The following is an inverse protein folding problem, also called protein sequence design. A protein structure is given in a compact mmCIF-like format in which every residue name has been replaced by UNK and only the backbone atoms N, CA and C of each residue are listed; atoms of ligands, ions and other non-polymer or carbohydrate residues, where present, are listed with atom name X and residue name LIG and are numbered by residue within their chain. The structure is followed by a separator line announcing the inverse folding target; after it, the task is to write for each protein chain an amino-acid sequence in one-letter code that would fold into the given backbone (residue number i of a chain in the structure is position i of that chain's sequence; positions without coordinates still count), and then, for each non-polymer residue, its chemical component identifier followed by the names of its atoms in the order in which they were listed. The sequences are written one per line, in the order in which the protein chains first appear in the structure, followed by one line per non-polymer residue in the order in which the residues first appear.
data_IF_292500642807
#
_entry.id   IF_292500642807
#
_cell.length_a   1.000
_cell.length_b   1.000
_cell.length_c   1.000
_cell.angle_alpha   90.00
_cell.angle_beta   90.00
_cell.angle_gamma   90.00
#
_symmetry.space_group_name_H-M   'P 1'
#
loop_
_entity.id
_entity.type
_entity.pdbx_description
1 polymer ?
#
# COMPACT_ATOMS: atom_id res chain seq x y z
N UNK A 1 3.11 -28.97 -13.43
CA UNK A 1 1.20 -27.96 -13.08
C UNK A 1 2.10 -27.18 -11.86
N UNK A 2 2.33 -26.57 -11.96
CA UNK A 2 3.09 -25.84 -10.56
C UNK A 2 2.16 -25.01 -9.89
N UNK A 3 1.40 -25.35 -8.82
CA UNK A 3 0.52 -24.78 -7.97
C UNK A 3 1.10 -23.41 -7.83
N UNK A 4 0.69 -21.99 -8.29
CA UNK A 4 0.95 -21.09 -8.32
C UNK A 4 0.74 -20.44 -6.43
N UNK A 5 1.50 -21.08 -5.56
CA UNK A 5 1.24 -21.14 -4.39
C UNK A 5 0.90 -19.89 -3.79
N UNK A 6 0.08 -18.90 -3.55
CA UNK A 6 0.00 -17.21 -3.72
C UNK A 6 0.90 -16.92 -1.89
N UNK A 7 1.35 -15.95 -2.17
CA UNK A 7 2.78 -15.32 -1.18
C UNK A 7 2.14 -15.51 0.08
N UNK A 8 0.23 -15.29 0.54
CA UNK A 8 0.08 -14.67 1.55
C UNK A 8 -1.45 -15.59 1.28
N UNK A 9 -2.17 -16.29 2.74
CA UNK A 9 -3.33 -16.63 2.66
C UNK A 9 -4.44 -15.61 3.33
N UNK A 10 -6.01 -15.64 3.36
CA UNK A 10 -6.41 -15.09 3.50
C UNK A 10 -6.96 -16.17 4.98
N UNK A 11 -7.28 -14.94 6.18
CA UNK A 11 -7.31 -15.68 7.29
C UNK A 11 -5.99 -15.53 8.18
N UNK A 12 -4.45 -15.15 7.50
CA UNK A 12 -3.16 -15.18 7.94
C UNK A 12 -3.19 -13.87 8.74
N UNK A 13 -2.43 -14.27 9.92
CA UNK A 13 -2.16 -13.29 10.83
C UNK A 13 -0.62 -13.02 11.05
N UNK A 14 -0.04 -11.44 10.64
CA UNK A 14 0.91 -10.76 10.63
C UNK A 14 0.99 -10.09 11.42
N UNK A 15 1.91 -10.24 11.95
CA UNK A 15 2.69 -9.85 13.26
C UNK A 15 3.88 -8.61 12.55
N UNK A 16 3.72 -7.55 13.30
CA UNK A 16 4.67 -6.87 12.66
C UNK A 16 5.51 -6.23 14.29
N UNK A 17 7.18 -5.31 13.06
CA UNK A 17 7.70 -5.02 14.51
C UNK A 17 7.25 -4.15 15.35
N UNK A 18 6.21 -3.12 15.67
CA UNK A 18 5.55 -2.02 15.44
C UNK A 18 4.45 -3.03 17.28
N UNK A 19 4.32 -4.30 16.80
CA UNK A 19 3.17 -5.00 17.60
C UNK A 19 2.09 -5.66 17.17
N UNK A 20 1.23 -4.44 16.17
CA UNK A 20 0.38 -4.56 15.38
C UNK A 20 0.14 -6.16 14.68
N UNK A 21 -0.95 -6.52 15.17
CA UNK A 21 -1.31 -8.10 14.57
C UNK A 21 -2.87 -7.50 13.42
N UNK A 22 -2.22 -8.00 12.36
CA UNK A 22 -2.82 -7.87 10.85
C UNK A 22 -3.57 -9.16 10.25
N UNK A 23 -5.14 -9.35 10.30
CA UNK A 23 -5.70 -10.77 9.76
C UNK A 23 -5.92 -10.10 8.53
N UNK A 24 -5.33 -10.87 7.52
CA UNK A 24 -5.55 -10.75 6.11
C UNK A 24 -7.18 -11.28 5.52
N UNK A 25 -7.74 -10.15 5.09
CA UNK A 25 -9.13 -10.38 4.69
C UNK A 25 -9.73 -10.60 3.28
N UNK A 26 -9.22 -10.02 2.19
CA UNK A 26 -9.08 -10.12 1.16
C UNK A 26 -8.07 -9.91 0.30
N UNK A 27 -7.65 -10.32 -1.25
CA UNK A 27 -7.17 -9.40 -1.95
C UNK A 27 -7.26 -8.42 -2.72
N UNK A 28 -6.60 -7.45 -3.06
CA UNK A 28 -7.00 -6.22 -3.92
C UNK A 28 -6.16 -5.73 -4.99
N UNK A 29 -4.90 -6.71 -5.25
CA UNK A 29 -4.13 -7.10 -6.70
C UNK A 29 -3.18 -7.50 -6.50
N UNK A 30 -2.51 -7.92 -7.95
CA UNK A 30 -1.44 -8.45 -7.58
C UNK A 30 -1.10 -7.87 -8.87
N UNK A 31 0.52 -8.08 -8.93
CA UNK A 31 1.40 -7.49 -10.14
C UNK A 31 2.87 -7.78 -10.24
N UNK A 32 3.73 -7.12 -10.66
CA UNK A 32 5.33 -8.03 -10.95
C UNK A 32 6.09 -7.84 -9.98
N UNK A 33 5.71 -6.57 -8.79
CA UNK A 33 6.49 -6.56 -7.42
C UNK A 33 5.67 -7.48 -6.25
N UNK A 34 5.01 -7.98 -6.45
CA UNK A 34 4.49 -9.10 -5.36
C UNK A 34 2.51 -8.61 -5.69
N UNK A 35 2.16 -8.62 -3.98
CA UNK A 35 0.76 -8.89 -3.96
C UNK A 35 0.23 -7.35 -2.92
N UNK A 36 -1.12 -7.32 -3.00
CA UNK A 36 -1.55 -6.39 -2.09
C UNK A 36 -2.90 -7.00 -1.58
N UNK A 37 -3.35 -6.77 0.03
CA UNK A 37 -4.65 -7.57 0.31
C UNK A 37 -4.54 -6.67 1.48
N UNK A 38 -6.13 -6.62 1.41
CA UNK A 38 -6.91 -5.91 2.87
C UNK A 38 -6.75 -6.72 3.88
N UNK A 39 -6.49 -5.87 5.17
CA UNK A 39 -6.31 -6.92 6.02
C UNK A 39 -6.99 -6.01 7.37
N UNK A 40 -7.32 -6.05 8.81
CA UNK A 40 -7.92 -5.35 9.88
C UNK A 40 -6.72 -5.83 10.93
N UNK A 41 -7.02 -4.90 11.86
CA UNK A 41 -6.16 -4.99 13.03
C UNK A 41 -7.41 -6.16 13.71
N UNK A 42 -6.34 -7.07 14.63
CA UNK A 42 -6.63 -7.95 15.85
C UNK A 42 -7.07 -7.03 17.00
N UNK A 43 -8.29 -6.73 17.47
CA UNK A 43 -8.24 -6.11 19.04
C UNK A 43 -9.04 -4.54 18.96
N UNK A 44 -9.01 -4.22 17.46
CA UNK A 44 -10.01 -3.28 16.49
C UNK A 44 -10.29 -3.32 15.21
N UNK A 45 -10.73 -2.35 14.73
CA UNK A 45 -11.46 -2.11 13.44
C UNK A 45 -11.04 -1.41 12.07
N UNK A 46 -9.82 -1.01 12.88
CA UNK A 46 -8.25 -0.36 11.39
C UNK A 46 -7.87 -1.42 10.62
N UNK A 47 -8.76 -1.30 9.47
CA UNK A 47 -8.40 -2.07 7.96
C UNK A 47 -7.32 -0.74 7.27
N UNK A 48 -6.25 -1.77 6.57
CA UNK A 48 -5.49 -1.54 6.10
C UNK A 48 -5.01 -2.00 4.90
N UNK A 49 -4.43 -1.60 4.04
CA UNK A 49 -3.56 -2.43 2.81
C UNK A 49 -2.19 -2.98 3.10
N UNK A 50 -1.79 -4.00 3.18
CA UNK A 50 -0.81 -4.86 2.95
C UNK A 50 -0.38 -5.19 1.79
N UNK A 51 1.30 -4.59 1.91
CA UNK A 51 1.76 -4.48 0.64
C UNK A 51 3.01 -5.48 0.79
N UNK A 52 2.88 -6.73 0.14
CA UNK A 52 3.73 -8.11 0.33
C UNK A 52 4.84 -8.42 -0.78
N UNK A 53 5.99 -9.01 -0.41
CA UNK A 53 7.02 -8.99 -1.58
C UNK A 53 7.70 -9.92 -1.05
N UNK A 54 7.80 -10.97 -2.37
CA UNK A 54 8.17 -12.14 -2.38
C UNK A 54 9.74 -11.91 -1.64
N UNK A 55 10.50 -12.29 -0.86
CA UNK A 55 11.80 -12.22 -0.05
C UNK A 55 12.61 -12.60 -1.30
N UNK A 56 12.80 -13.63 -1.76
CA UNK A 56 13.49 -14.27 -3.02
C UNK A 56 13.11 -13.40 -4.41
N UNK A 57 12.43 -12.67 -5.19
CA UNK A 57 12.79 -12.04 -6.31
C UNK A 57 13.49 -11.09 -6.46
N UNK A 58 14.07 -11.10 -7.88
CA UNK A 58 15.12 -10.17 -8.09
C UNK A 58 15.16 -8.63 -7.78
N UNK A 59 13.88 -7.90 -8.29
CA UNK A 59 13.46 -6.63 -7.83
C UNK A 59 13.21 -6.71 -6.43
N UNK A 60 13.65 -6.14 -5.91
CA UNK A 60 13.11 -5.94 -4.30
C UNK A 60 13.10 -4.03 -3.64
N UNK A 61 11.80 -3.54 -3.78
CA UNK A 61 11.81 -2.07 -3.89
C UNK A 61 11.03 -1.62 -2.51
N UNK A 62 10.38 -2.94 -2.00
CA UNK A 62 9.50 -2.59 -0.56
C UNK A 62 10.30 -2.08 0.66
N UNK A 63 11.68 -2.48 0.58
CA UNK A 63 12.91 -1.71 1.88
C UNK A 63 12.60 -0.01 1.51
N UNK A 64 13.09 0.74 0.09
CA UNK A 64 12.92 1.96 0.34
C UNK A 64 11.67 2.56 0.12
N UNK A 65 10.54 1.36 -0.23
CA UNK A 65 9.18 2.26 -0.14
C UNK A 65 9.34 2.39 1.18
N UNK A 66 8.83 2.13 2.17
CA UNK A 66 9.08 1.71 3.54
C UNK A 66 10.10 2.73 4.53
N UNK A 67 11.26 2.79 4.04
CA UNK A 67 12.10 4.22 3.98
C UNK A 67 11.72 5.78 3.93
N UNK A 68 10.80 5.28 2.83
CA UNK A 68 10.13 6.82 2.51
C UNK A 68 8.92 7.30 2.60
N UNK A 69 8.18 6.52 3.39
CA UNK A 69 6.83 5.78 4.38
C UNK A 69 7.47 6.93 5.50
N UNK A 70 8.25 6.28 6.31
CA UNK A 70 8.76 6.17 7.51
C UNK A 70 9.14 8.10 7.85
N UNK A 71 10.09 8.49 6.47
CA UNK A 71 10.27 9.84 6.72
C UNK A 71 9.16 10.74 6.16
N UNK A 72 8.23 10.39 5.22
CA UNK A 72 6.95 11.09 5.35
C UNK A 72 6.27 11.43 6.49
N UNK A 73 5.56 9.73 7.21
CA UNK A 73 5.40 10.05 8.60
C UNK A 73 5.78 10.67 10.02
N UNK A 74 7.31 10.72 10.16
CA UNK A 74 7.92 11.47 11.05
C UNK A 74 7.74 13.03 10.57
N UNK A 75 8.07 13.80 9.37
CA UNK A 75 8.09 14.81 9.25
C UNK A 75 6.35 15.00 9.37
N UNK A 76 5.28 14.38 9.41
CA UNK A 76 3.74 14.90 9.39
C UNK A 76 3.12 15.27 7.84
N UNK A 77 3.85 14.53 6.87
CA UNK A 77 2.91 15.02 5.52
C UNK A 77 2.02 13.56 5.80
N UNK A 78 0.84 14.25 4.47
CA UNK A 78 -0.51 14.01 4.51
C UNK A 78 -0.75 13.39 3.48
N UNK A 79 -0.37 13.61 2.50
CA UNK A 79 -0.76 13.57 0.62
C UNK A 79 -0.70 12.06 0.28
N UNK A 80 0.87 11.51 1.22
CA UNK A 80 0.99 9.95 0.80
C UNK A 80 0.43 8.99 2.54
N UNK A 81 0.07 8.01 1.56
CA UNK A 81 -0.12 6.90 2.90
C UNK A 81 0.46 6.56 3.86
N UNK A 82 0.00 6.80 5.08
CA UNK A 82 0.66 6.63 6.38
C UNK A 82 1.16 4.95 6.51
N UNK A 83 2.37 4.86 6.92
CA UNK A 83 2.44 3.73 7.19
C UNK A 83 2.53 3.22 8.73
N UNK A 84 1.55 2.35 8.92
CA UNK A 84 1.66 1.42 10.45
C UNK A 84 2.29 0.75 10.86
N UNK A 85 3.01 -0.13 9.89
CA UNK A 85 3.56 -1.00 10.22
C UNK A 85 4.43 -2.03 9.55
N UNK A 86 5.43 -2.99 9.79
CA UNK A 86 5.98 -3.65 8.71
C UNK A 86 6.58 -4.61 9.17
N UNK A 87 6.81 -6.02 8.62
CA UNK A 87 7.10 -7.02 8.71
C UNK A 87 7.88 -8.15 7.72
N UNK A 88 8.29 -8.98 8.47
CA UNK A 88 8.98 -10.01 7.38
C UNK A 88 8.39 -11.35 8.29
N UNK A 89 8.42 -12.44 7.34
CA UNK A 89 7.93 -13.72 7.25
C UNK A 89 9.07 -14.49 6.70
N UNK A 90 10.18 -14.61 7.88
CA UNK A 90 11.45 -15.13 7.66
C UNK A 90 11.84 -15.03 6.30
N UNK A 91 12.16 -15.74 5.26
CA UNK A 91 12.40 -15.60 4.18
C UNK A 91 11.68 -16.13 2.97
N UNK A 92 10.92 -15.85 3.57
CA UNK A 92 9.27 -15.95 2.28
C UNK A 92 8.73 -14.86 1.46
N UNK A 93 8.97 -13.79 2.55
CA UNK A 93 8.07 -12.35 2.34
C UNK A 93 8.33 -11.17 2.73
N UNK A 94 8.38 -10.29 2.58
CA UNK A 94 8.52 -8.51 3.62
C UNK A 94 7.08 -8.33 3.32
N UNK A 95 6.11 -7.23 4.17
CA UNK A 95 5.25 -6.48 4.24
C UNK A 95 4.78 -5.39 4.38
N UNK A 96 4.29 -4.35 3.98
CA UNK A 96 4.34 -3.48 4.86
C UNK A 96 2.61 -3.20 4.85
N UNK A 97 1.98 -2.22 6.10
CA UNK A 97 0.78 -2.18 6.81
C UNK A 97 0.68 -0.80 6.49
N UNK A 98 -0.20 -0.24 5.57
CA UNK A 98 -0.46 0.98 4.54
C UNK A 98 -1.54 1.34 4.53
N UNK A 99 -2.33 2.68 4.69
CA UNK A 99 -3.34 3.49 4.44
C UNK A 99 -4.14 2.56 3.37
N UNK A 100 -5.13 2.12 3.67
CA UNK A 100 -6.49 1.70 2.40
C UNK A 100 -6.71 3.01 1.78
N UNK A 101 -6.94 2.90 0.70
CA UNK A 101 -7.70 4.23 -0.28
C UNK A 101 -8.06 3.82 -1.00
N UNK A 102 -8.85 4.56 -1.60
CA UNK A 102 -10.00 4.07 -2.79
C UNK A 102 -9.68 3.63 -4.34
N UNK A 103 -10.36 3.85 -4.78
CA UNK A 103 -9.75 3.25 -5.99
C UNK A 103 -9.23 4.17 -7.04
N UNK A 104 -7.98 3.49 -7.90
CA UNK A 104 -7.07 4.28 -8.86
C UNK A 104 -7.74 5.65 -9.43
N UNK A 105 -7.48 6.19 -9.85
CA UNK A 105 -7.56 7.48 -11.01
C UNK A 105 -7.77 6.85 -12.20
N UNK A 106 -7.57 5.91 -12.68
CA UNK A 106 -7.64 5.35 -13.77
C UNK A 106 -9.16 4.32 -13.85
N UNK A 107 -9.29 3.81 -13.01
CA UNK A 107 -10.91 3.38 -12.56
C UNK A 107 -11.64 4.19 -12.29
N UNK A 108 -11.60 5.53 -11.58
CA UNK A 108 -12.06 6.75 -11.21
C UNK A 108 -12.66 7.64 -12.70
N UNK A 109 -11.65 7.64 -13.51
CA UNK A 109 -12.20 8.04 -14.89
C UNK A 109 -12.76 7.19 -15.84
N UNK A 110 -12.39 5.91 -16.02
CA UNK A 110 -13.40 5.21 -16.52
C UNK A 110 -15.08 5.15 -15.95
N UNK A 111 -15.05 4.96 -14.94
CA UNK A 111 -16.33 5.28 -14.23
C UNK A 111 -17.14 7.12 -14.82
N UNK A 112 -16.28 7.61 -15.23
CA UNK A 112 -17.19 8.82 -15.84
C UNK A 112 -17.78 8.99 -16.78
N UNK A 113 -19.01 9.40 -17.30
CA UNK A 113 -19.75 9.00 -18.50
C UNK A 113 -18.83 9.25 -20.02
N UNK A 114 -18.10 10.52 -20.10
CA UNK A 114 -17.47 10.81 -21.14
C UNK A 114 -15.50 9.88 -21.15
N UNK A 115 -15.50 9.07 -20.18
CA UNK A 115 -14.38 9.04 -19.73
C UNK A 115 -13.03 9.93 -19.40
N UNK A 116 -13.72 11.09 -19.28
CA UNK A 116 -12.36 11.92 -19.17
C UNK A 116 -13.01 12.54 -17.30
N UNK A 117 -12.25 13.35 -16.35
CA UNK A 117 -12.73 14.04 -15.49
C UNK A 117 -13.40 15.86 -16.14
N UNK A 118 -13.77 16.35 -15.23
CA UNK A 118 -14.62 17.47 -15.42
C UNK A 118 -13.15 18.81 -15.15
N UNK A 119 -13.05 19.88 -15.65
CA UNK A 119 -11.83 20.73 -15.40
C UNK A 119 -11.85 20.72 -14.06
N UNK A 120 -12.82 20.88 -12.80
CA UNK A 120 -12.76 21.38 -11.98
C UNK A 120 -12.43 20.12 -11.31
N UNK A 121 -12.27 19.03 -11.63
CA UNK A 121 -11.95 17.53 -10.71
C UNK A 121 -10.61 17.67 -11.32
N UNK A 122 -10.39 17.83 -12.16
CA UNK A 122 -8.91 17.63 -12.80
C UNK A 122 -7.88 18.27 -12.69
N UNK A 123 -8.50 19.79 -12.15
CA UNK A 123 -7.51 20.86 -11.74
C UNK A 123 -7.24 20.03 -10.05
N UNK A 124 -8.53 19.84 -9.25
CA UNK A 124 -7.90 19.96 -7.88
C UNK A 124 -7.17 18.17 -8.07
N UNK A 125 -7.19 17.22 -8.80
CA UNK A 125 -6.45 15.88 -8.73
C UNK A 125 -4.82 16.54 -8.75
N UNK A 126 -4.49 17.64 -10.29
CA UNK A 126 -3.49 18.11 -10.49
C UNK A 126 -2.80 18.50 -9.56
N UNK A 127 -3.66 19.88 -8.34
CA UNK A 127 -3.11 20.09 -7.00
C UNK A 127 -2.94 19.55 -6.27
N UNK A 128 -3.22 18.63 -5.99
CA UNK A 128 -3.29 17.62 -4.84
C UNK A 128 -1.92 16.81 -5.10
N UNK A 129 -1.90 16.11 -6.51
CA UNK A 129 -0.39 15.55 -6.96
C UNK A 129 0.49 16.14 -7.08
N UNK A 130 0.58 17.40 -7.24
CA UNK A 130 1.62 18.06 -6.87
C UNK A 130 2.16 18.82 -5.75
N UNK A 131 0.96 18.54 -4.36
CA UNK A 131 1.63 18.72 -3.29
C UNK A 131 1.81 17.29 -2.86
N UNK A 132 1.84 16.34 -3.29
CA UNK A 132 2.21 15.23 -3.04
C UNK A 132 3.53 14.90 -3.10
N UNK A 133 4.31 15.26 -4.54
CA UNK A 133 5.41 15.02 -5.12
C UNK A 133 6.26 16.28 -4.17
N UNK A 134 5.69 17.49 -4.06
CA UNK A 134 6.42 18.34 -3.28
C UNK A 134 6.37 17.50 -2.13
N UNK A 135 5.96 17.21 -1.00
CA UNK A 135 6.16 16.46 0.13
C UNK A 135 7.06 15.04 0.11
N UNK A 136 7.56 14.46 -1.09
CA UNK A 136 8.21 13.69 -1.05
C UNK A 136 9.49 14.17 -1.57
N UNK A 137 9.50 15.33 -1.79
CA UNK A 137 10.73 16.12 -2.34
C UNK A 137 11.20 16.68 -1.44
N UNK A 138 10.40 16.98 -0.14
CA UNK A 138 11.10 18.09 1.08
C UNK A 138 11.80 16.60 2.45
N UNK A 139 11.38 15.59 1.89
CA UNK A 139 11.82 14.75 2.40
C UNK A 139 12.90 14.03 2.33
N UNK A 140 13.77 14.41 3.74
CA UNK A 140 15.61 13.60 2.82
C UNK A 140 15.91 12.90 4.21
#
# INVERSE_FOLDING_TARGET
METNARLVEVGELLTGVRGFRWRVLKFLGEGAFGAVVLARSIGGDQEVALKIENAAQEVRTLRQEVAVLEALNAAGKRYCCYLFDKGRKKDVYNWMAMSLVGKALDKLREMTPRGHFSLPTALYLAVNTLKAIQEVHEVR
#
